data_IF_779244878283
#
_entry.id   IF_779244878283
#
_cell.length_a   1.000
_cell.length_b   1.000
_cell.length_c   1.000
_cell.angle_alpha   90.00
_cell.angle_beta   90.00
_cell.angle_gamma   90.00
#
_symmetry.space_group_name_H-M   'P 1'
#
loop_
_entity.id
_entity.type
_entity.pdbx_description
1 polymer ?
#
# COMPACT_ATOMS: atom_id res chain seq x y z
N UNK A 1 -21.54 -14.02 -5.96
CA UNK A 1 -20.45 -14.89 -5.49
C UNK A 1 -19.59 -13.77 -4.77
N UNK A 2 -19.32 -13.80 -3.58
CA UNK A 2 -18.42 -12.72 -2.93
C UNK A 2 -17.15 -13.07 -3.23
N UNK A 3 -16.17 -11.84 -3.77
CA UNK A 3 -15.09 -11.01 -4.17
C UNK A 3 -14.29 -12.37 -3.26
N UNK A 4 -12.80 -12.68 -3.55
CA UNK A 4 -12.15 -13.68 -2.00
C UNK A 4 -11.82 -11.88 -1.28
N UNK A 5 -11.83 -12.38 0.17
CA UNK A 5 -10.93 -11.67 0.69
C UNK A 5 -9.51 -11.67 0.92
N UNK A 6 -9.01 -10.65 0.44
CA UNK A 6 -7.36 -10.69 0.03
C UNK A 6 -6.72 -9.32 0.44
N UNK A 7 -5.52 -9.25 1.01
CA UNK A 7 -4.85 -7.74 1.21
C UNK A 7 -3.73 -8.23 0.71
N UNK A 8 -3.13 -7.21 0.02
CA UNK A 8 -2.03 -6.87 -0.87
C UNK A 8 -1.32 -6.32 -0.06
N UNK A 9 0.17 -6.64 0.37
CA UNK A 9 1.29 -5.90 1.16
C UNK A 9 1.75 -4.93 0.17
N UNK A 10 2.63 -4.07 0.18
CA UNK A 10 3.17 -3.28 -0.29
C UNK A 10 4.06 -2.49 0.01
N UNK A 11 4.80 -3.32 0.23
CA UNK A 11 6.37 -2.93 0.98
C UNK A 11 7.76 -2.84 -0.53
N UNK A 12 8.92 -2.01 -0.11
CA UNK A 12 9.96 -1.30 -0.44
C UNK A 12 10.90 -2.00 0.36
N UNK A 13 11.41 -2.87 0.10
CA UNK A 13 13.07 -2.95 0.88
C UNK A 13 14.29 -2.47 0.27
N UNK A 14 14.33 -1.44 1.15
CA UNK A 14 16.21 -1.00 1.02
C UNK A 14 16.80 -1.94 0.66
N UNK A 15 17.76 -1.75 -0.60
CA UNK A 15 18.82 -2.88 -0.48
C UNK A 15 18.58 -4.16 -1.14
N UNK A 16 17.08 -4.49 -1.44
CA UNK A 16 17.08 -5.81 -1.83
C UNK A 16 16.99 -5.93 -3.67
N UNK A 17 17.77 -6.75 -4.14
CA UNK A 17 17.85 -6.95 -5.49
C UNK A 17 16.78 -6.55 -6.84
N UNK A 18 15.84 -6.32 -6.14
CA UNK A 18 14.58 -6.08 -7.01
C UNK A 18 13.87 -4.73 -6.33
N UNK A 19 14.81 -4.08 -5.50
CA UNK A 19 14.22 -2.83 -4.93
C UNK A 19 13.37 -2.10 -5.65
N UNK A 20 13.76 -1.75 -7.56
CA UNK A 20 13.09 -0.82 -7.99
C UNK A 20 11.66 -1.71 -8.68
N UNK A 21 11.84 -2.92 -8.72
CA UNK A 21 10.45 -3.40 -9.14
C UNK A 21 9.85 -3.44 -8.07
N UNK A 22 9.58 -3.43 -7.09
CA UNK A 22 9.35 -3.25 -5.50
C UNK A 22 8.62 -2.00 -5.64
N UNK A 23 9.22 -1.40 -5.55
CA UNK A 23 8.80 0.46 -5.85
C UNK A 23 8.02 0.31 -7.14
N UNK A 24 8.06 0.28 -8.38
CA UNK A 24 7.28 0.05 -9.28
C UNK A 24 5.93 -0.45 -9.87
N UNK A 25 5.70 -1.46 -8.84
CA UNK A 25 4.58 -2.53 -8.27
C UNK A 25 4.17 -1.69 -7.56
N UNK A 26 4.25 -1.19 -6.05
CA UNK A 26 3.49 -0.48 -5.22
C UNK A 26 3.37 1.14 -6.02
N UNK A 27 4.08 1.29 -6.78
CA UNK A 27 3.19 3.28 -7.63
C UNK A 27 2.31 2.07 -8.43
N UNK A 28 2.04 0.99 -9.06
CA UNK A 28 0.99 0.68 -10.10
C UNK A 28 0.09 0.30 -9.91
N UNK A 29 -0.10 -0.39 -8.21
CA UNK A 29 -1.13 -0.59 -7.28
C UNK A 29 -1.55 0.72 -7.22
N UNK A 30 -1.12 1.23 -6.80
CA UNK A 30 -1.48 2.47 -6.25
C UNK A 30 -2.10 3.56 -7.12
N UNK A 31 -1.81 3.36 -8.33
CA UNK A 31 -2.13 4.44 -9.49
C UNK A 31 -3.54 3.63 -10.00
N UNK A 32 -3.47 2.14 -10.36
CA UNK A 32 -4.93 1.16 -10.54
C UNK A 32 -5.74 1.79 -10.04
N UNK A 33 -5.33 2.14 -8.12
CA UNK A 33 -6.79 1.98 -7.42
C UNK A 33 -6.81 3.68 -7.23
N UNK A 34 -6.54 4.60 -7.74
CA UNK A 34 -6.77 5.93 -8.10
C UNK A 34 -7.67 6.44 -8.93
N UNK A 35 -7.15 5.68 -10.43
CA UNK A 35 -7.92 5.56 -11.49
C UNK A 35 -9.15 4.97 -10.64
N UNK A 36 -9.22 3.95 -9.88
CA UNK A 36 -10.71 3.24 -9.59
C UNK A 36 -10.97 1.99 -11.07
N UNK A 37 -12.17 0.76 -10.43
CA UNK A 37 -12.84 -0.05 -11.09
C UNK A 37 -14.33 0.81 -11.58
N UNK A 38 -14.58 0.05 -13.13
CA UNK A 38 -16.23 0.17 -13.92
C UNK A 38 -16.25 -0.99 -13.73
N UNK A 39 -17.49 -0.83 -14.06
CA UNK A 39 -18.62 -2.14 -14.43
C UNK A 39 -18.51 -2.69 -15.85
N UNK A 40 -19.32 -3.10 -15.90
CA UNK A 40 -19.47 -3.71 -17.75
C UNK A 40 -20.44 -2.62 -18.51
N UNK A 41 -21.03 -1.89 -17.48
CA UNK A 41 -21.67 -0.41 -17.92
C UNK A 41 -21.09 1.08 -18.34
N UNK A 42 -19.64 0.58 -17.39
CA UNK A 42 -18.63 2.14 -17.33
C UNK A 42 -18.95 2.78 -16.24
N UNK A 43 -20.03 2.36 -15.06
CA UNK A 43 -20.22 3.14 -14.01
C UNK A 43 -18.74 2.91 -13.06
N UNK A 44 -18.51 4.02 -12.83
CA UNK A 44 -17.69 3.57 -11.40
C UNK A 44 -18.27 2.60 -10.19
N UNK A 45 -17.21 2.13 -9.81
CA UNK A 45 -17.65 1.23 -8.67
C UNK A 45 -16.85 1.24 -7.54
N UNK A 46 -16.78 0.94 -6.49
CA UNK A 46 -16.20 0.85 -5.16
C UNK A 46 -15.67 0.02 -5.05
N UNK A 47 -14.15 -0.18 -5.34
CA UNK A 47 -13.52 -1.79 -4.70
C UNK A 47 -13.36 -2.02 -3.42
N UNK A 48 -14.24 -3.12 -2.81
CA UNK A 48 -14.04 -3.51 -1.95
C UNK A 48 -12.42 -4.53 -1.49
N UNK A 49 -12.36 -4.89 -2.86
CA UNK A 49 -11.34 -5.63 -2.24
C UNK A 49 -10.43 -5.81 -3.60
N UNK A 50 -9.07 -6.26 -3.57
CA UNK A 50 -8.17 -6.31 -2.55
C UNK A 50 -8.16 -5.28 -1.65
N UNK A 51 -7.90 -5.47 -0.39
CA UNK A 51 -7.38 -4.47 0.56
C UNK A 51 -6.21 -4.05 0.14
N UNK A 52 -5.50 -2.59 0.14
CA UNK A 52 -4.03 -1.98 0.02
C UNK A 52 -3.35 -1.96 1.70
N UNK A 53 -2.39 -2.38 1.89
CA UNK A 53 -1.73 -1.78 3.29
C UNK A 53 -0.76 -1.27 2.84
N UNK A 54 -0.08 -0.56 2.93
CA UNK A 54 1.52 0.14 2.15
C UNK A 54 2.01 0.46 3.54
N UNK A 55 3.04 0.38 3.60
CA UNK A 55 4.31 0.28 4.60
C UNK A 55 5.32 1.72 4.40
N UNK A 56 5.08 2.06 5.75
CA UNK A 56 6.17 3.30 6.01
C UNK A 56 7.35 2.71 6.70
N UNK A 57 8.12 3.43 6.31
CA UNK A 57 9.74 3.39 6.78
C UNK A 57 10.11 4.61 6.29
N UNK A 58 11.98 4.69 6.55
CA UNK A 58 12.79 6.11 6.68
C UNK A 58 12.79 6.41 5.33
N UNK A 59 12.76 5.49 4.14
CA UNK A 59 13.32 6.12 3.00
C UNK A 59 11.78 6.81 2.34
N UNK A 60 10.90 6.19 3.28
CA UNK A 60 8.99 6.57 1.84
C UNK A 60 8.13 7.30 3.69
N UNK A 61 8.58 7.50 4.57
CA UNK A 61 7.85 9.07 5.50
C UNK A 61 7.66 10.07 5.16
N UNK A 62 7.98 10.72 3.48
CA UNK A 62 7.31 12.18 3.37
C UNK A 62 8.91 12.90 4.13
N UNK A 63 10.09 12.55 4.46
CA UNK A 63 11.22 13.13 5.40
C UNK A 63 12.06 13.50 4.36
N UNK A 64 12.05 13.16 3.11
CA UNK A 64 13.08 13.39 1.98
C UNK A 64 13.31 12.16 1.46
N UNK A 65 12.75 10.84 1.44
CA UNK A 65 13.51 8.92 1.39
C UNK A 65 12.85 9.22 -0.67
N UNK A 66 13.83 8.16 -0.93
CA UNK A 66 13.54 7.84 -1.92
C UNK A 66 12.75 7.33 -2.08
N UNK A 67 11.64 6.81 -1.96
CA UNK A 67 10.04 6.93 -2.23
C UNK A 67 9.22 7.64 -1.64
N UNK A 68 9.37 8.81 -1.25
CA UNK A 68 8.94 9.74 -0.62
C UNK A 68 7.30 10.05 -2.19
N UNK A 69 8.15 10.32 -2.95
CA UNK A 69 6.72 10.31 -4.02
C UNK A 69 5.70 9.17 -4.31
N UNK A 70 5.52 7.79 -3.98
CA UNK A 70 4.67 6.91 -4.20
C UNK A 70 3.95 7.36 -2.88
N UNK A 71 4.37 7.35 -1.38
CA UNK A 71 3.84 7.97 -0.07
C UNK A 71 2.89 9.38 -0.53
N UNK A 72 3.08 9.85 -1.47
CA UNK A 72 2.59 11.14 -1.71
C UNK A 72 1.36 10.60 -2.86
N UNK A 73 1.38 9.85 -3.52
CA UNK A 73 0.35 9.33 -4.27
C UNK A 73 -0.75 8.09 -3.67
N UNK A 74 0.03 7.60 -2.33
CA UNK A 74 -1.08 6.98 -1.73
C UNK A 74 -1.75 7.79 -0.91
N UNK A 75 -1.11 9.13 -0.09
CA UNK A 75 -1.73 9.77 0.16
C UNK A 75 -3.25 10.74 -0.72
N UNK A 76 -2.67 10.89 -2.18
CA UNK A 76 -3.72 11.33 -2.72
C UNK A 76 -4.63 10.14 -2.77
N UNK A 77 -4.08 8.96 -2.68
CA UNK A 77 -5.24 7.83 -3.23
C UNK A 77 -6.34 7.27 -1.84
N UNK A 78 -5.54 7.47 -0.79
CA UNK A 78 -6.41 7.74 0.56
C UNK A 78 -7.23 8.68 0.57
N UNK A 79 -7.03 9.98 0.11
CA UNK A 79 -7.68 10.62 0.19
C UNK A 79 -9.75 10.72 -0.55
N UNK A 80 -9.52 10.47 -2.15
CA UNK A 80 -9.80 9.82 -2.63
C UNK A 80 -10.76 8.54 -2.89
N UNK A 81 -10.18 7.54 -2.25
CA UNK A 81 -10.43 6.05 -1.67
C UNK A 81 -10.77 5.35 -0.47
N UNK A 82 -10.29 5.91 0.43
CA UNK A 82 -10.05 5.93 1.77
C UNK A 82 -9.11 4.97 1.98
N UNK A 83 -8.28 4.31 0.64
CA UNK A 83 -6.79 3.47 0.79
C UNK A 83 -5.86 3.74 -0.11
N UNK A 84 -4.71 3.12 0.10
CA UNK A 84 -4.52 2.47 1.11
C UNK A 84 -4.11 2.89 2.63
N UNK A 85 -4.76 1.67 3.34
CA UNK A 85 -4.17 1.60 5.13
C UNK A 85 -2.36 1.47 4.83
N UNK A 86 -2.07 2.36 6.57
CA UNK A 86 -1.18 2.48 6.14
C UNK A 86 -0.25 1.63 7.70
N UNK A 87 0.88 1.28 7.32
CA UNK A 87 1.56 0.19 8.32
C UNK A 87 3.09 1.23 9.02
N UNK A 88 3.23 1.83 9.99
CA UNK A 88 4.39 1.98 10.22
C UNK A 88 5.72 0.98 10.56
N UNK A 89 6.55 0.57 9.73
CA UNK A 89 7.79 -0.66 10.08
C UNK A 89 8.48 -0.03 11.57
N UNK A 90 8.74 1.22 11.74
CA UNK A 90 9.31 1.49 12.82
C UNK A 90 8.49 1.26 13.86
N UNK A 91 6.96 2.14 14.48
CA UNK A 91 6.24 1.24 14.97
C UNK A 91 6.03 -0.16 15.94
N UNK A 92 6.22 -1.54 14.57
CA UNK A 92 6.04 -2.58 14.23
C UNK A 92 7.62 -2.80 15.03
N UNK A 93 8.45 -2.47 14.71
CA UNK A 93 9.89 -3.07 15.45
C UNK A 93 10.05 -2.98 16.44
N UNK A 94 9.91 -1.33 17.29
CA UNK A 94 9.48 -1.57 18.50
C UNK A 94 8.78 -2.60 19.42
N UNK A 95 7.78 -2.98 18.72
CA UNK A 95 6.60 -3.91 19.33
C UNK A 95 7.00 -5.21 19.42
N UNK A 96 7.52 -5.61 18.24
CA UNK A 96 7.65 -7.01 17.61
C UNK A 96 9.47 -7.65 17.23
N UNK A 97 10.22 -7.32 18.69
CA UNK A 97 11.33 -7.54 18.75
C UNK A 97 12.49 -7.25 17.34
N UNK A 98 12.13 -6.49 16.94
CA UNK A 98 12.68 -5.77 15.52
C UNK A 98 12.33 -6.43 14.55
N UNK A 99 11.24 -7.15 14.38
CA UNK A 99 10.43 -7.54 13.05
C UNK A 99 9.35 -6.50 12.75
N UNK A 100 8.95 -6.56 11.86
CA UNK A 100 7.70 -6.03 11.20
C UNK A 100 6.87 -7.18 10.21
N UNK A 101 5.71 -7.19 9.98
CA UNK A 101 4.96 -7.96 8.98
C UNK A 101 4.18 -7.88 8.61
N UNK A 102 3.61 -8.30 7.27
CA UNK A 102 2.10 -8.29 6.54
C UNK A 102 0.67 -8.46 7.83
N UNK A 103 0.06 -7.44 8.01
CA UNK A 103 -0.89 -8.21 8.76
C UNK A 103 -1.90 -9.75 8.48
N UNK A 104 -2.27 -10.08 9.30
CA UNK A 104 -3.28 -11.52 8.73
C UNK A 104 -4.22 -11.16 9.58
N UNK A 105 -4.55 -11.10 7.88
CA UNK A 105 -6.46 -10.46 8.04
C UNK A 105 -6.94 -8.99 8.08
N UNK A 106 -7.94 -8.81 8.69
CA UNK A 106 -8.42 -8.10 9.13
C UNK A 106 -7.38 -6.49 9.56
N UNK A 107 -6.96 -7.26 10.93
CA UNK A 107 -6.56 -6.54 11.98
C UNK A 107 -5.25 -5.75 11.45
N UNK A 108 -5.13 -4.21 11.60
CA UNK A 108 -3.87 -3.36 11.69
C UNK A 108 -3.72 -2.92 12.06
#
# INVERSE_FOLDING_TARGET
>A
MQSPFGTIYLEVEEGHPYEEEMALICEEMIRQRLQGMKNYKGQEIGEAFPKLVYVLDEHNCLEGGKYDYITKLAAECTAKRLVPDYQSAKIMRQNYEGNYFPPMGYNI
#
